data_IF_857396686170
#
_entry.id   IF_857396686170
#
_cell.length_a   1.000
_cell.length_b   1.000
_cell.length_c   1.000
_cell.angle_alpha   90.00
_cell.angle_beta   90.00
_cell.angle_gamma   90.00
#
_symmetry.space_group_name_H-M   'P 1'
#
loop_
_entity.id
_entity.type
_entity.pdbx_description
1 polymer ?
#
# COMPACT_ATOMS: atom_id res chain seq x y z
N UNK A 1 -9.23 -20.46 -13.33
CA UNK A 1 -8.76 -20.45 -12.61
C UNK A 1 -10.05 -19.64 -11.65
N UNK A 2 -10.63 -20.46 -11.14
CA UNK A 2 -11.54 -20.06 -10.06
C UNK A 2 -11.24 -19.17 -8.85
N UNK A 3 -11.86 -17.89 -9.32
CA UNK A 3 -11.36 -16.71 -8.07
C UNK A 3 -12.59 -16.95 -7.25
N UNK A 4 -12.45 -17.46 -6.44
CA UNK A 4 -13.92 -17.33 -5.17
C UNK A 4 -13.89 -16.00 -4.47
N UNK A 5 -14.05 -15.13 -5.46
CA UNK A 5 -14.80 -13.53 -5.02
C UNK A 5 -15.71 -13.57 -3.79
N UNK A 6 -15.06 -13.30 -2.88
CA UNK A 6 -15.88 -13.20 -1.26
C UNK A 6 -16.60 -11.67 -1.67
N UNK A 7 -17.66 -12.32 -1.83
CA UNK A 7 -18.66 -11.20 -1.76
C UNK A 7 -18.86 -10.35 -0.47
N UNK A 8 -18.70 -9.25 -0.21
CA UNK A 8 -18.86 -8.70 1.26
C UNK A 8 -20.18 -7.85 1.21
N UNK A 9 -20.83 -8.30 2.40
CA UNK A 9 -21.89 -7.71 2.53
C UNK A 9 -22.33 -6.65 3.18
N UNK A 10 -23.14 -5.68 2.30
CA UNK A 10 -23.41 -4.52 2.71
C UNK A 10 -22.57 -3.63 1.66
N UNK A 11 -22.01 -4.25 0.74
CA UNK A 11 -21.20 -3.07 -0.31
C UNK A 11 -22.32 -2.51 -1.58
N UNK A 12 -23.12 -3.33 -1.62
CA UNK A 12 -24.31 -2.92 -2.77
C UNK A 12 -24.79 -1.81 -1.60
N UNK A 13 -25.14 -1.69 -1.15
CA UNK A 13 -25.47 -0.33 0.07
C UNK A 13 -24.49 0.62 0.10
N UNK A 14 -23.11 0.75 0.13
CA UNK A 14 -22.33 1.42 0.28
C UNK A 14 -21.85 1.98 -0.98
N UNK A 15 -22.25 1.16 -1.90
CA UNK A 15 -21.86 1.70 -3.58
C UNK A 15 -22.91 2.96 -3.65
N UNK A 16 -24.56 2.85 -3.60
CA UNK A 16 -25.47 3.18 -3.54
C UNK A 16 -25.26 4.94 -3.09
N UNK A 17 -24.98 4.89 -1.66
CA UNK A 17 -25.12 5.56 -0.50
C UNK A 17 -23.32 6.71 -1.21
N UNK A 18 -22.34 6.07 -1.68
CA UNK A 18 -21.03 7.02 -2.39
C UNK A 18 -21.53 7.94 -3.70
N UNK A 19 -22.93 7.25 -4.03
CA UNK A 19 -22.80 7.76 -5.33
C UNK A 19 -23.70 8.87 -5.55
N UNK A 20 -25.01 8.53 -4.07
CA UNK A 20 -25.32 9.87 -3.74
C UNK A 20 -24.96 11.03 -3.26
N UNK A 21 -23.67 11.05 -2.57
CA UNK A 21 -22.29 12.01 -2.24
C UNK A 21 -22.91 12.99 -3.50
N UNK A 22 -23.01 14.32 -2.91
CA UNK A 22 -22.94 15.24 -4.25
C UNK A 22 -21.43 15.83 -5.01
N UNK A 23 -20.10 15.20 -4.00
CA UNK A 23 -19.65 15.82 -4.98
C UNK A 23 -17.44 14.78 -5.20
N UNK A 24 -17.51 14.87 -6.09
CA UNK A 24 -16.82 13.93 -6.72
C UNK A 24 -15.25 13.75 -5.25
N UNK A 25 -14.74 15.40 -5.08
CA UNK A 25 -14.02 14.77 -3.54
C UNK A 25 -14.15 14.09 -2.40
N UNK A 26 -15.49 14.10 -2.04
CA UNK A 26 -15.87 13.54 -1.24
C UNK A 26 -15.93 12.02 -1.29
N UNK A 27 -16.45 11.44 -2.52
CA UNK A 27 -16.39 10.38 -3.10
C UNK A 27 -15.37 9.79 -3.09
N UNK A 28 -14.02 10.31 -3.93
CA UNK A 28 -12.58 9.97 -4.60
C UNK A 28 -12.23 9.58 -2.76
N UNK A 29 -12.04 10.77 -1.78
CA UNK A 29 -11.84 10.40 -0.40
C UNK A 29 -12.08 9.39 0.10
N UNK A 30 -13.57 8.94 0.03
CA UNK A 30 -13.81 7.44 0.75
C UNK A 30 -13.61 6.37 0.25
N UNK A 31 -13.33 6.31 -1.14
CA UNK A 31 -13.30 5.16 -2.35
C UNK A 31 -11.41 5.05 -1.89
N UNK A 32 -10.77 6.00 -1.91
CA UNK A 32 -9.31 6.01 -1.21
C UNK A 32 -9.64 5.35 0.32
N UNK A 33 -10.11 5.49 0.80
CA UNK A 33 -9.73 4.31 2.19
C UNK A 33 -10.36 3.35 2.57
N UNK A 34 -11.56 3.04 1.58
CA UNK A 34 -12.10 1.58 1.33
C UNK A 34 -10.26 0.45 0.93
N UNK A 35 -10.23 1.51 -0.19
CA UNK A 35 -9.06 0.94 -1.07
C UNK A 35 -7.98 0.67 0.24
N UNK A 36 -7.58 1.96 1.09
CA UNK A 36 -6.62 1.64 2.44
C UNK A 36 -6.88 0.32 3.10
N UNK A 37 -8.23 0.03 3.44
CA UNK A 37 -8.18 -1.36 4.28
C UNK A 37 -8.20 -2.28 3.31
N UNK A 38 -8.79 -2.67 2.18
CA UNK A 38 -8.76 -3.60 1.49
C UNK A 38 -6.87 -4.34 0.75
N UNK A 39 -5.89 -3.03 1.02
CA UNK A 39 -4.89 -3.20 1.01
C UNK A 39 -3.52 -3.26 1.71
N UNK A 40 -4.08 -3.57 3.23
CA UNK A 40 -3.59 -3.86 4.34
C UNK A 40 -2.92 -5.10 4.72
N UNK A 41 -3.61 -6.15 4.21
CA UNK A 41 -3.05 -7.79 3.81
C UNK A 41 -1.70 -7.48 2.68
N UNK A 42 -2.07 -7.05 1.86
CA UNK A 42 -0.63 -6.44 1.23
C UNK A 42 0.03 -6.07 1.55
N UNK A 43 0.39 -5.28 2.04
CA UNK A 43 1.12 -3.76 3.02
C UNK A 43 2.00 -5.21 4.10
N UNK A 44 1.30 -5.86 4.69
CA UNK A 44 1.77 -7.00 5.88
C UNK A 44 2.75 -8.08 5.14
N UNK A 45 2.27 -8.59 3.96
CA UNK A 45 3.15 -9.46 2.99
C UNK A 45 4.42 -8.86 2.03
N UNK A 46 4.30 -7.64 1.92
CA UNK A 46 5.57 -6.91 1.35
C UNK A 46 6.20 -6.76 2.62
N UNK A 47 5.92 -5.98 3.55
CA UNK A 47 6.72 -5.77 4.94
C UNK A 47 7.64 -7.05 5.27
N UNK A 48 6.69 -8.61 5.29
CA UNK A 48 7.31 -9.40 5.62
C UNK A 48 8.03 -10.22 4.56
N UNK A 49 8.50 -9.58 3.43
CA UNK A 49 9.05 -9.97 2.07
C UNK A 49 10.05 -8.73 1.87
N UNK A 50 9.80 -7.83 2.50
CA UNK A 50 11.15 -6.90 2.74
C UNK A 50 12.54 -7.27 3.04
N UNK A 51 14.00 -6.93 2.57
CA UNK A 51 14.91 -7.47 2.02
C UNK A 51 15.73 -6.29 3.80
N UNK A 52 16.04 -7.26 4.53
CA UNK A 52 17.17 -6.06 5.53
C UNK A 52 18.29 -6.35 5.04
N UNK A 53 18.90 -5.02 5.70
CA UNK A 53 20.34 -4.62 5.18
C UNK A 53 21.19 -5.85 6.69
N UNK A 54 22.05 -6.21 6.42
CA UNK A 54 22.96 -7.07 8.23
C UNK A 54 23.89 -5.87 8.16
N UNK A 55 24.23 -4.62 7.76
CA UNK A 55 24.94 -4.05 8.10
C UNK A 55 24.02 -2.39 7.97
N UNK A 56 24.39 -1.09 8.37
CA UNK A 56 24.23 0.12 8.83
C UNK A 56 24.87 0.69 7.40
N UNK A 57 24.45 1.81 6.61
CA UNK A 57 25.26 1.80 4.84
C UNK A 57 24.75 3.63 4.99
N UNK A 58 25.60 4.16 4.43
CA UNK A 58 25.78 5.48 4.17
C UNK A 58 25.48 5.68 2.66
N UNK A 59 24.45 6.37 2.42
CA UNK A 59 23.76 6.81 0.98
C UNK A 59 24.25 8.67 1.20
N UNK A 60 25.04 8.33 -0.10
CA UNK A 60 26.00 9.63 -0.14
C UNK A 60 25.49 10.21 -2.06
N UNK A 61 24.88 10.95 -2.09
CA UNK A 61 24.38 11.92 -3.57
C UNK A 61 25.52 12.39 -4.29
N UNK A 62 26.27 12.41 -5.46
CA UNK A 62 27.26 12.66 -6.22
C UNK A 62 27.27 14.55 -5.81
N UNK A 63 27.95 14.97 -5.26
CA UNK A 63 28.21 15.99 -4.90
C UNK A 63 27.93 16.32 -3.31
N UNK A 64 26.95 15.22 -2.50
CA UNK A 64 27.29 15.82 -1.42
C UNK A 64 28.08 15.98 -0.29
N UNK A 65 28.83 16.75 0.68
CA UNK A 65 29.83 16.10 1.86
C UNK A 65 29.11 15.37 2.40
N UNK A 66 28.08 15.53 3.18
CA UNK A 66 27.47 14.42 3.98
C UNK A 66 27.01 13.56 3.60
N UNK A 67 26.39 11.94 4.05
CA UNK A 67 25.58 11.65 3.68
C UNK A 67 24.73 10.66 4.69
N UNK A 68 23.35 10.21 4.49
CA UNK A 68 22.37 9.89 5.15
C UNK A 68 22.41 8.39 5.55
N UNK A 69 22.97 7.91 7.11
CA UNK A 69 22.50 7.20 7.78
C UNK A 69 21.32 6.01 7.22
N UNK A 70 21.28 5.05 6.53
CA UNK A 70 20.10 4.07 6.59
C UNK A 70 20.65 2.87 7.48
N UNK A 71 19.74 2.59 8.56
CA UNK A 71 19.99 1.58 9.29
C UNK A 71 18.75 0.87 9.05
N UNK A 72 19.52 -0.67 9.06
CA UNK A 72 18.46 -1.77 8.87
C UNK A 72 16.86 -1.37 9.49
N UNK A 73 16.40 -2.12 8.34
CA UNK A 73 14.79 -2.07 8.57
C UNK A 73 14.53 -1.23 8.22
N UNK A 74 14.88 0.06 7.78
CA UNK A 74 14.51 1.07 7.32
C UNK A 74 13.90 1.19 5.90
N UNK A 75 14.14 0.22 5.31
CA UNK A 75 13.26 -0.48 4.42
C UNK A 75 12.37 -0.95 4.26
N UNK A 76 11.86 -1.68 5.61
CA UNK A 76 10.42 -1.93 5.95
C UNK A 76 9.96 -1.10 6.42
N UNK A 77 10.39 0.06 6.79
CA UNK A 77 10.17 1.08 7.82
C UNK A 77 8.78 2.01 6.47
N UNK A 78 9.57 2.05 5.19
CA UNK A 78 9.09 2.95 4.15
C UNK A 78 7.97 2.04 3.28
N UNK A 79 7.58 0.92 3.57
CA UNK A 79 6.88 0.41 3.06
C UNK A 79 5.70 0.82 3.18
N UNK A 80 4.59 1.37 2.30
CA UNK A 80 3.12 1.93 2.88
C UNK A 80 2.03 1.73 1.54
N UNK A 81 1.09 2.60 1.58
CA UNK A 81 0.26 3.18 0.77
C UNK A 81 0.34 4.41 0.16
N UNK A 82 0.41 4.55 -0.96
CA UNK A 82 0.77 5.90 -1.57
C UNK A 82 -0.40 5.90 -2.78
N UNK A 83 -1.23 7.30 -2.66
CA UNK A 83 -2.12 7.84 -3.56
C UNK A 83 -1.53 8.00 -5.29
N UNK A 84 -2.06 7.60 -6.15
CA UNK A 84 -2.24 8.06 -7.00
C UNK A 84 -3.22 9.26 -7.38
N UNK A 85 -2.17 10.64 -7.11
CA UNK A 85 -2.38 11.81 -7.23
C UNK A 85 -3.52 12.55 -8.45
N UNK A 86 -2.96 11.86 -10.06
CA UNK A 86 -3.14 11.94 -11.06
C UNK A 86 -4.50 11.23 -11.95
N UNK A 87 -4.55 10.40 -11.10
CA UNK A 87 -5.24 9.07 -11.79
C UNK A 87 -6.79 9.75 -11.75
N UNK A 88 -7.33 9.72 -13.30
CA UNK A 88 -8.86 9.83 -12.85
C UNK A 88 -9.75 9.10 -12.18
N UNK A 89 -9.49 8.24 -12.03
CA UNK A 89 -10.06 6.99 -10.53
C UNK A 89 -9.50 7.10 -9.09
N UNK A 90 -9.69 6.77 -8.57
CA UNK A 90 -8.70 6.41 -6.94
C UNK A 90 -8.19 5.73 -6.84
N UNK A 91 -6.93 5.55 -6.94
CA UNK A 91 -5.74 4.58 -7.39
C UNK A 91 -5.26 4.78 -6.04
N UNK A 92 -4.55 3.30 -5.32
CA UNK A 92 -4.20 3.38 -4.60
C UNK A 92 -2.94 1.89 -4.73
N UNK A 93 -1.61 2.25 -4.69
CA UNK A 93 -1.00 1.19 -4.35
C UNK A 93 -0.02 1.09 -3.24
N UNK A 94 0.61 0.15 -3.57
CA UNK A 94 1.70 -0.19 -2.49
C UNK A 94 3.01 -0.75 -2.98
N UNK A 95 3.79 0.60 -1.98
CA UNK A 95 5.30 0.74 -2.11
C UNK A 95 6.05 1.37 -1.49
N UNK A 96 7.47 0.84 -1.12
CA UNK A 96 8.27 1.91 -0.81
C UNK A 96 7.90 3.27 -1.07
N UNK A 97 7.74 4.12 0.58
CA UNK A 97 7.67 5.64 -0.28
C UNK A 97 8.51 6.32 0.87
N UNK A 98 8.84 7.79 0.39
CA UNK A 98 9.66 8.40 1.07
C UNK A 98 9.08 9.27 2.30
N UNK A 99 9.49 9.50 3.59
CA UNK A 99 8.72 9.83 4.84
C UNK A 99 9.70 10.11 5.49
N UNK A 100 9.51 11.14 6.40
CA UNK A 100 10.73 12.29 7.76
C UNK A 100 11.00 10.86 8.36
N UNK A 101 10.46 9.68 8.17
CA UNK A 101 10.84 8.81 9.73
C UNK A 101 11.69 7.45 8.48
N UNK A 102 11.42 7.68 7.29
CA UNK A 102 12.06 6.67 6.49
C UNK A 102 11.74 6.41 4.82
N UNK A 103 13.19 6.47 4.44
CA UNK A 103 13.23 6.60 3.44
C UNK A 103 13.57 5.42 2.28
N UNK A 104 12.48 5.40 1.42
CA UNK A 104 12.00 4.22 0.79
C UNK A 104 12.86 4.36 -0.61
N UNK A 105 13.20 5.04 -1.14
CA UNK A 105 14.10 5.47 -2.08
C UNK A 105 15.22 4.55 -2.96
N UNK A 106 16.09 4.46 -1.83
CA UNK A 106 16.74 3.23 -1.86
C UNK A 106 16.70 1.76 -2.81
N UNK A 107 15.11 1.26 -1.89
CA UNK A 107 14.28 -0.19 -2.18
C UNK A 107 13.94 0.00 -3.97
N UNK A 108 13.48 1.47 -3.86
CA UNK A 108 12.68 1.71 -5.34
C UNK A 108 13.88 1.72 -6.60
N UNK A 109 14.68 2.33 -6.30
CA UNK A 109 15.87 2.12 -7.23
C UNK A 109 16.63 1.24 -7.54
N UNK A 110 17.25 0.40 -6.42
CA UNK A 110 18.11 -0.24 -6.44
C UNK A 110 17.82 -1.43 -6.27
N UNK A 111 16.99 -2.07 -5.01
CA UNK A 111 16.83 -3.42 -4.29
C UNK A 111 15.74 -3.56 -5.62
N UNK A 112 14.18 -3.52 -6.11
CA UNK A 112 13.37 -3.73 -6.90
C UNK A 112 13.90 -4.15 -8.45
N UNK A 113 14.74 -3.11 -8.65
CA UNK A 113 15.07 -3.07 -9.78
C UNK A 113 16.16 -3.80 -10.26
N UNK A 114 17.06 -3.85 -9.09
CA UNK A 114 18.14 -4.41 -9.44
C UNK A 114 19.42 -3.41 -10.07
N UNK A 115 20.50 -3.27 -10.10
CA UNK A 115 21.83 -2.59 -10.66
C UNK A 115 22.34 -3.77 -11.58
N UNK A 116 23.77 -3.03 -11.72
CA UNK A 116 24.87 -3.86 -12.45
C UNK A 116 25.73 -4.64 -11.42
N UNK A 117 25.59 -4.74 -9.90
CA UNK A 117 26.31 -5.45 -9.01
C UNK A 117 25.33 -5.76 -7.65
N UNK A 118 23.88 -5.96 -8.29
CA UNK A 118 23.14 -6.41 -7.43
C UNK A 118 21.65 -6.89 -8.38
N UNK A 119 21.47 -8.05 -7.71
CA UNK A 119 20.46 -8.81 -8.53
C UNK A 119 19.11 -8.05 -8.31
N UNK A 120 17.99 -8.14 -9.40
CA UNK A 120 17.09 -7.75 -8.62
C UNK A 120 15.64 -8.50 -8.07
N UNK A 121 15.43 -7.78 -6.98
CA UNK A 121 14.36 -8.21 -5.97
C UNK A 121 13.04 -7.77 -6.31
N UNK A 122 11.80 -8.68 -7.10
CA UNK A 122 10.98 -8.48 -7.13
C UNK A 122 9.78 -8.62 -5.79
N UNK A 123 10.22 -8.34 -4.72
CA UNK A 123 9.41 -8.49 -3.36
C UNK A 123 8.18 -8.18 -3.63
N UNK A 124 7.66 -7.12 -3.97
CA UNK A 124 6.17 -6.79 -4.24
C UNK A 124 5.32 -7.11 -4.74
N UNK A 125 5.98 -7.71 -5.87
CA UNK A 125 5.31 -8.58 -7.07
C UNK A 125 4.90 -10.01 -6.37
N UNK A 126 5.59 -10.69 -5.97
CA UNK A 126 5.88 -11.84 -4.49
C UNK A 126 4.56 -11.94 -3.97
N UNK A 127 4.67 -10.70 -3.31
CA UNK A 127 3.75 -10.45 -2.22
C UNK A 127 2.54 -10.20 -2.48
N UNK A 128 2.30 -9.82 -3.98
CA UNK A 128 0.89 -9.45 -4.80
C UNK A 128 0.48 -10.57 -5.51
N UNK A 129 1.75 -11.67 -5.31
CA UNK A 129 0.89 -12.71 -5.84
C UNK A 129 0.84 -14.15 -5.05
N UNK A 130 1.08 -13.78 -3.86
CA UNK A 130 0.52 -14.25 -2.41
C UNK A 130 -0.69 -14.25 -1.83
N UNK A 131 -0.92 -12.53 -2.01
CA UNK A 131 -2.42 -11.98 -1.82
C UNK A 131 -3.22 -12.20 -2.90
N UNK A 132 -2.84 -11.66 -3.93
CA UNK A 132 -3.53 -11.37 -5.21
C UNK A 132 -4.93 -11.04 -5.04
N UNK A 133 -4.51 -9.72 -4.65
CA UNK A 133 -5.59 -8.89 -3.76
C UNK A 133 -6.87 -9.39 -3.11
N UNK A 134 -6.59 -10.87 -2.78
CA UNK A 134 -7.81 -11.77 -1.47
C UNK A 134 -7.68 -10.69 -0.45
N UNK A 135 -8.89 -10.54 0.38
CA UNK A 135 -9.01 -10.10 1.21
C UNK A 135 -9.24 -11.45 2.18
N UNK A 136 -7.72 -11.90 3.31
CA UNK A 136 -7.62 -12.94 4.03
C UNK A 136 -9.35 -12.60 4.79
N UNK A 137 -9.93 -13.94 5.34
CA UNK A 137 -11.21 -13.73 6.14
C UNK A 137 -10.59 -12.76 7.68
N UNK A 138 -10.13 -12.38 8.00
CA UNK A 138 -9.62 -11.28 8.93
C UNK A 138 -9.78 -9.72 8.48
N UNK A 139 -9.37 -9.81 7.32
CA UNK A 139 -9.11 -8.74 6.69
C UNK A 139 -10.99 -8.44 6.15
N UNK A 140 -11.32 -9.48 5.80
CA UNK A 140 -12.91 -9.36 4.87
C UNK A 140 -13.67 -8.56 6.50
N UNK A 141 -13.76 -9.45 7.71
CA UNK A 141 -14.43 -8.86 8.83
C UNK A 141 -14.17 -7.46 9.28
N UNK A 142 -12.68 -7.27 9.03
CA UNK A 142 -12.68 -5.68 9.00
C UNK A 142 -12.87 -4.77 8.29
N UNK A 143 -12.73 -5.73 6.83
CA UNK A 143 -13.26 -4.46 5.62
C UNK A 143 -14.81 -4.18 5.67
N UNK A 144 -15.64 -5.22 6.29
CA UNK A 144 -17.06 -5.34 6.28
C UNK A 144 -17.23 -5.22 7.64
N UNK A 145 -16.63 -4.40 8.48
CA UNK A 145 -16.77 -3.49 9.50
C UNK A 145 -16.94 -2.36 9.61
N UNK A 146 -15.89 -1.77 8.36
CA UNK A 146 -15.11 -0.50 8.16
C UNK A 146 -16.68 -0.08 7.05
N UNK A 147 -17.00 -1.02 6.12
CA UNK A 147 -18.16 -0.16 5.40
C UNK A 147 -19.23 -0.31 6.14
N UNK A 148 -19.99 -0.93 7.00
CA UNK A 148 -20.51 -0.49 7.46
C UNK A 148 -20.97 0.26 8.84
N UNK A 149 -19.18 0.68 8.98
CA UNK A 149 -19.51 1.88 9.74
C UNK A 149 -19.56 3.12 9.06
N UNK A 150 -19.13 2.81 7.40
CA UNK A 150 -19.18 4.18 7.03
C UNK A 150 -20.59 4.36 6.05
N UNK A 151 -21.64 3.10 5.86
CA UNK A 151 -22.89 3.11 5.40
C UNK A 151 -23.72 4.41 6.92
N UNK A 152 -23.57 3.61 8.08
CA UNK A 152 -24.20 4.28 8.88
C UNK A 152 -23.55 6.05 9.36
N UNK A 153 -22.16 6.16 9.16
CA UNK A 153 -21.71 7.73 8.57
C UNK A 153 -22.36 8.68 7.86
N UNK A 154 -22.95 7.96 6.44
CA UNK A 154 -23.48 8.75 5.75
C UNK A 154 -24.95 8.62 5.67
N UNK A 155 -25.60 7.90 6.53
CA UNK A 155 -26.94 7.74 7.07
C UNK A 155 -27.47 9.08 7.72
N UNK A 156 -26.80 10.26 8.43
CA UNK A 156 -26.96 10.89 9.40
C UNK A 156 -26.35 12.01 8.82
#
# INVERSE_FOLDING_TARGET
MNSNLIEIEGFKELEKKLKSLSSDKVKSREVLKILGQVANPTVKAVKALTPIAKKPHIQKRKGQSFGTVITPGTGKRSIGKKTMRRAKNPTLYVSPRSTKRADGWYLRQFVIRGTKYQKANPFIDKAYQQTQGQVTKDAETKVAKYIQRQIEKLSN
#
